data_IF_260136322700
#
_entry.id   IF_260136322700
#
_cell.length_a   1.000
_cell.length_b   1.000
_cell.length_c   1.000
_cell.angle_alpha   90.00
_cell.angle_beta   90.00
_cell.angle_gamma   90.00
#
_symmetry.space_group_name_H-M   'P 1'
#
loop_
_entity.id
_entity.type
_entity.pdbx_description
1 polymer ?
#
# COMPACT_ATOMS: atom_id res chain seq x y z
N UNK A 1 -6.78 13.63 13.73
CA UNK A 1 -6.14 12.23 12.85
C UNK A 1 -4.91 12.55 13.21
N UNK A 2 -4.56 11.26 13.29
CA UNK A 2 -2.99 10.77 13.51
C UNK A 2 -2.80 9.72 12.83
N UNK A 3 -1.75 10.18 11.59
CA UNK A 3 -1.43 8.90 10.80
C UNK A 3 -0.21 8.68 10.98
N UNK A 4 0.62 7.42 11.70
CA UNK A 4 2.02 6.82 11.56
C UNK A 4 2.00 5.50 10.40
N UNK A 5 3.24 6.90 9.17
CA UNK A 5 3.35 5.68 7.98
C UNK A 5 4.96 5.66 8.10
N UNK A 6 5.70 4.85 7.57
CA UNK A 6 7.32 5.21 7.21
C UNK A 6 7.38 5.84 6.01
N UNK A 7 7.65 6.63 6.16
CA UNK A 7 8.19 8.16 4.85
C UNK A 7 9.20 7.38 3.93
N UNK A 8 9.82 6.26 4.29
CA UNK A 8 10.96 5.93 3.39
C UNK A 8 11.25 4.22 3.78
N UNK A 9 10.94 3.59 2.78
CA UNK A 9 11.30 1.59 2.98
C UNK A 9 12.36 1.53 1.96
N UNK A 10 12.89 0.93 2.44
CA UNK A 10 14.57 0.03 1.72
C UNK A 10 13.68 -1.16 1.01
N UNK A 11 14.38 -1.24 -0.08
CA UNK A 11 13.68 -2.06 -1.24
C UNK A 11 14.90 -2.64 -1.66
N UNK A 12 15.08 -4.47 -2.36
CA UNK A 12 16.58 -5.00 -2.93
C UNK A 12 15.81 -4.25 -4.14
N UNK A 13 16.93 -3.46 -5.04
CA UNK A 13 16.60 -3.17 -6.74
C UNK A 13 15.86 -3.83 -7.00
N UNK A 14 16.20 -5.43 -6.86
CA UNK A 14 15.58 -6.68 -7.77
C UNK A 14 14.23 -7.41 -7.15
N UNK A 15 13.89 -6.60 -5.95
CA UNK A 15 12.41 -6.77 -5.38
C UNK A 15 11.48 -6.55 -6.33
N UNK A 16 10.83 -7.39 -7.22
CA UNK A 16 8.85 -7.11 -7.48
C UNK A 16 8.13 -7.01 -6.52
N UNK A 17 7.74 -7.35 -5.59
CA UNK A 17 7.28 -7.36 -4.54
C UNK A 17 7.54 -6.62 -3.04
N UNK A 18 6.69 -5.82 -2.36
CA UNK A 18 7.52 -5.17 -1.03
C UNK A 18 5.86 -5.22 -0.22
N UNK A 19 5.91 -5.50 1.31
CA UNK A 19 4.61 -5.56 2.23
C UNK A 19 5.63 -3.90 3.19
N UNK A 20 4.36 -3.16 2.76
CA UNK A 20 4.40 -1.74 3.75
C UNK A 20 4.47 -2.49 4.75
N UNK A 21 5.05 -2.12 6.03
CA UNK A 21 5.05 -2.62 7.51
C UNK A 21 3.96 -2.02 8.17
N UNK A 22 3.23 -1.80 9.26
CA UNK A 22 2.17 -1.71 9.98
C UNK A 22 2.06 -0.36 10.04
N UNK A 23 0.54 -0.03 9.54
CA UNK A 23 0.73 1.30 9.67
C UNK A 23 -0.71 1.73 11.36
N UNK A 24 -0.03 3.04 11.79
CA UNK A 24 -0.93 3.12 12.65
C UNK A 24 -2.16 4.35 12.83
N UNK A 25 -3.03 4.13 12.70
CA UNK A 25 -4.09 5.02 11.64
C UNK A 25 -5.23 5.54 13.51
N UNK A 26 -5.33 6.61 14.15
CA UNK A 26 -6.42 6.99 14.60
C UNK A 26 -6.82 8.30 14.56
N UNK A 27 -8.51 8.44 14.94
CA UNK A 27 -8.80 9.36 13.82
C UNK A 27 -10.64 9.36 14.64
N UNK A 28 -11.48 9.77 13.32
CA UNK A 28 -13.08 10.22 13.24
C UNK A 28 -13.41 8.28 13.29
N UNK A 29 -14.78 8.01 13.41
CA UNK A 29 -15.71 6.67 13.58
C UNK A 29 -15.25 6.47 12.10
N UNK A 30 -15.53 6.98 10.71
CA UNK A 30 -15.85 6.59 9.96
C UNK A 30 -14.09 7.52 9.43
N UNK A 31 -13.67 6.55 8.55
CA UNK A 31 -12.74 7.37 7.35
C UNK A 31 -12.75 6.46 6.11
N UNK A 32 -12.02 7.21 4.97
CA UNK A 32 -11.70 6.92 3.48
C UNK A 32 -10.09 6.75 3.41
N UNK A 33 -9.66 5.63 3.07
CA UNK A 33 -8.45 5.99 2.99
C UNK A 33 -8.09 5.89 1.41
N UNK A 34 -6.97 6.52 0.57
CA UNK A 34 -6.82 6.56 -0.59
C UNK A 34 -5.63 6.51 -1.56
N UNK A 35 -5.45 4.92 -1.80
CA UNK A 35 -3.80 4.73 -2.00
C UNK A 35 -3.74 4.85 -3.64
N UNK A 36 -2.61 5.48 -3.95
CA UNK A 36 -2.24 5.58 -5.56
C UNK A 36 -0.60 5.54 -5.39
N UNK A 37 -0.22 5.00 -6.64
CA UNK A 37 1.19 4.62 -6.98
C UNK A 37 1.50 4.69 -8.33
N UNK A 38 2.84 4.54 -8.68
CA UNK A 38 2.81 4.48 -10.60
C UNK A 38 3.87 3.08 -10.07
N UNK A 39 3.44 2.52 -11.22
CA UNK A 39 3.97 1.18 -11.88
C UNK A 39 4.40 -0.04 -10.80
N UNK A 40 3.14 0.37 -10.13
CA UNK A 40 2.89 -0.60 -8.66
C UNK A 40 1.55 -0.96 -8.64
N UNK A 41 1.11 -2.24 -7.69
CA UNK A 41 -0.61 -2.84 -7.67
C UNK A 41 -0.46 -2.89 -5.94
N UNK A 42 -1.21 -2.25 -5.46
CA UNK A 42 -1.75 -2.47 -4.01
C UNK A 42 -2.74 -3.47 -3.72
N UNK A 43 -2.00 -4.80 -2.85
CA UNK A 43 -3.22 -5.86 -2.43
C UNK A 43 -3.02 -5.76 -1.30
N UNK A 44 -4.16 -5.81 -0.74
CA UNK A 44 -4.35 -5.13 0.94
C UNK A 44 -4.74 -6.72 2.02
N UNK A 45 -6.39 -7.12 1.39
CA UNK A 45 -6.86 -7.94 2.02
C UNK A 45 -5.93 -9.78 1.68
N UNK A 46 -6.78 -10.59 0.94
CA UNK A 46 -6.06 -11.90 0.36
C UNK A 46 -5.04 -11.92 -0.42
N UNK A 47 -3.83 -12.08 -0.18
CA UNK A 47 -2.68 -11.90 -1.28
C UNK A 47 -3.05 -12.41 -2.14
N UNK A 48 -2.75 -11.91 -3.58
CA UNK A 48 -3.22 -12.29 -4.76
C UNK A 48 -4.49 -12.64 -5.13
N UNK A 49 -5.05 -11.68 -4.20
CA UNK A 49 -6.64 -12.35 -5.38
C UNK A 49 -7.51 -10.73 -4.51
N UNK A 50 -8.22 -10.27 -5.92
CA UNK A 50 -9.40 -9.44 -5.52
C UNK A 50 -9.67 -9.31 -4.45
N UNK A 51 -9.96 -8.65 -3.60
CA UNK A 51 -11.06 -8.16 -2.66
C UNK A 51 -11.25 -7.04 -2.93
N UNK A 52 -12.70 -6.99 -2.79
CA UNK A 52 -14.13 -5.75 -2.33
C UNK A 52 -15.24 -5.40 -1.23
N UNK A 53 -15.42 -7.05 -0.87
CA UNK A 53 -16.48 -7.66 0.06
C UNK A 53 -15.99 -8.07 1.43
N UNK A 54 -15.68 -6.98 2.02
CA UNK A 54 -15.56 -7.60 3.66
C UNK A 54 -16.38 -7.56 4.86
N UNK A 55 -16.42 -8.78 5.02
CA UNK A 55 -17.56 -9.17 6.22
C UNK A 55 -19.10 -8.90 5.73
N UNK A 56 -19.29 -9.01 4.72
CA UNK A 56 -20.41 -8.64 3.61
C UNK A 56 -20.81 -6.99 3.26
N UNK A 57 -19.80 -6.51 3.76
CA UNK A 57 -20.11 -4.97 3.13
C UNK A 57 -18.92 -4.68 2.33
N UNK A 58 -19.17 -3.76 0.90
CA UNK A 58 -18.11 -3.37 0.47
C UNK A 58 -17.31 -2.03 0.58
N UNK A 59 -16.00 -2.74 0.92
CA UNK A 59 -15.31 -1.48 2.33
C UNK A 59 -14.07 -1.33 0.93
N UNK A 60 -13.67 -2.08 -0.09
CA UNK A 60 -12.90 -1.56 -0.87
C UNK A 60 -13.13 -1.38 -2.38
N UNK A 61 -12.53 -0.61 -3.39
CA UNK A 61 -12.19 -0.17 -4.38
C UNK A 61 -11.15 -0.24 -5.01
N UNK A 62 -10.66 -0.86 -6.44
CA UNK A 62 -9.33 -0.91 -6.91
C UNK A 62 -8.28 -1.68 -6.54
N UNK A 63 -8.89 -3.11 -5.77
CA UNK A 63 -7.80 -4.16 -5.01
C UNK A 63 -7.08 -4.57 -6.10
N UNK A 64 -5.60 -4.85 -5.81
CA UNK A 64 -4.71 -4.90 -6.97
C UNK A 64 -4.39 -4.18 -8.03
N UNK A 65 -5.30 -2.98 -8.14
CA UNK A 65 -4.43 -2.12 -9.15
C UNK A 65 -3.63 -1.15 -8.61
N UNK A 66 -3.17 -0.05 -9.23
CA UNK A 66 -2.36 1.13 -9.00
C UNK A 66 -3.22 2.15 -8.10
N UNK A 67 -4.54 2.08 -7.77
CA UNK A 67 -5.28 2.91 -7.17
C UNK A 67 -6.09 2.43 -6.42
N UNK A 68 -5.86 2.65 -5.27
CA UNK A 68 -7.09 1.74 -4.20
C UNK A 68 -7.99 2.69 -3.30
N UNK A 69 -9.36 2.57 -2.75
CA UNK A 69 -9.94 3.29 -2.41
C UNK A 69 -10.52 2.35 -0.83
N UNK A 70 -10.32 2.66 0.13
CA UNK A 70 -10.69 1.87 1.31
C UNK A 70 -11.94 2.91 2.17
N UNK A 71 -12.94 2.15 2.27
CA UNK A 71 -13.76 2.98 3.26
C UNK A 71 -14.47 2.25 4.27
N UNK A 72 -14.54 3.08 5.66
CA UNK A 72 -15.09 1.94 6.74
C UNK A 72 -14.81 2.77 8.34
N UNK A 73 -15.08 2.28 9.26
CA UNK A 73 -14.62 2.41 10.83
C UNK A 73 -12.88 2.37 10.41
N UNK A 74 -12.33 3.35 11.42
CA UNK A 74 -11.65 3.59 11.58
C UNK A 74 -10.52 2.42 11.49
N UNK A 75 -10.79 1.87 12.16
CA UNK A 75 -10.16 0.29 12.65
C UNK A 75 -10.44 -0.67 12.01
N UNK A 76 -11.46 -0.36 10.96
CA UNK A 76 -11.69 -1.35 9.74
C UNK A 76 -10.48 -1.58 8.83
N UNK A 77 -10.57 0.32 8.08
CA UNK A 77 -9.30 0.49 7.23
C UNK A 77 -7.80 0.02 8.01
N UNK A 78 -7.68 0.57 9.44
CA UNK A 78 -6.39 -0.05 9.53
C UNK A 78 -6.29 -1.71 9.75
N UNK A 79 -7.19 -2.48 10.17
CA UNK A 79 -7.16 -3.69 9.54
C UNK A 79 -6.74 -4.18 8.72
N UNK A 80 -7.63 -3.92 7.66
CA UNK A 80 -7.45 -4.07 5.95
C UNK A 80 -5.87 -3.72 5.35
N UNK A 81 -5.50 -2.47 6.00
CA UNK A 81 -3.81 -2.06 5.12
C UNK A 81 -3.15 -3.00 5.96
N UNK A 82 -3.12 -3.43 7.23
CA UNK A 82 -2.08 -4.19 8.28
C UNK A 82 -2.69 -5.85 7.49
N UNK A 83 -3.31 -6.16 7.40
CA UNK A 83 -4.30 -7.96 7.13
C UNK A 83 -2.60 -8.08 6.28
N UNK A 84 -2.50 -9.63 6.58
CA UNK A 84 -1.84 -10.30 6.13
C UNK A 84 -0.43 -10.00 6.04
N UNK A 85 0.30 -9.68 7.08
CA UNK A 85 1.73 -8.88 6.64
C UNK A 85 1.89 -7.33 6.38
N UNK A 86 0.74 -6.57 6.50
CA UNK A 86 0.22 -4.69 5.13
C UNK A 86 0.17 -5.02 4.23
N UNK A 87 -0.23 -4.08 3.60
CA UNK A 87 -0.45 -3.72 2.29
C UNK A 87 0.50 -4.53 1.43
N UNK A 88 0.37 -5.44 0.48
CA UNK A 88 1.48 -5.54 -0.26
C UNK A 88 1.65 -4.97 -1.57
N UNK A 89 2.60 -4.56 -2.21
CA UNK A 89 2.98 -3.82 -3.09
C UNK A 89 3.55 -4.59 -4.45
N UNK A 90 2.95 -4.81 -5.68
CA UNK A 90 3.47 -5.79 -6.40
C UNK A 90 4.21 -4.78 -7.74
N UNK A 91 5.35 -4.90 -8.42
CA UNK A 91 5.72 -4.07 -9.56
C UNK A 91 5.16 -4.71 -10.70
N UNK A 92 4.48 -3.83 -11.85
CA UNK A 92 3.40 -4.25 -13.11
C UNK A 92 4.22 -4.37 -14.09
N UNK A 93 6.06 -3.74 -14.18
CA UNK A 93 6.80 -3.83 -15.40
C UNK A 93 8.18 -4.20 -14.84
N UNK A 94 8.29 -4.41 -13.58
CA UNK A 94 9.65 -4.17 -13.55
C UNK A 94 9.58 -4.60 -11.75
N UNK A 95 11.22 -4.47 -11.07
CA UNK A 95 10.96 -3.89 -9.82
C UNK A 95 10.37 -2.70 -9.05
N UNK A 96 10.03 -2.66 -7.91
CA UNK A 96 9.21 -1.27 -7.11
C UNK A 96 10.10 -0.48 -6.54
N UNK A 97 11.23 -0.61 -6.48
CA UNK A 97 12.35 0.54 -6.29
C UNK A 97 12.26 1.52 -6.97
N UNK A 98 12.75 2.52 -6.35
CA UNK A 98 12.49 3.88 -6.80
C UNK A 98 11.59 4.97 -7.10
N UNK A 99 10.10 4.12 -6.55
CA UNK A 99 8.86 4.74 -6.76
C UNK A 99 8.24 5.01 -5.57
N UNK A 100 7.26 5.55 -5.62
CA UNK A 100 6.32 6.11 -4.22
C UNK A 100 5.02 5.84 -4.12
N UNK A 101 4.44 5.39 -2.84
CA UNK A 101 2.97 5.52 -2.96
C UNK A 101 2.59 6.45 -2.44
N UNK A 102 1.48 6.92 -2.54
CA UNK A 102 0.42 7.96 -1.75
C UNK A 102 -0.26 7.56 -0.92
N UNK A 103 -0.61 8.12 0.63
CA UNK A 103 -1.84 7.41 1.06
C UNK A 103 -2.18 8.98 1.76
N UNK A 104 -3.76 9.24 1.26
CA UNK A 104 -4.81 10.08 1.33
C UNK A 104 -5.70 9.51 2.55
N UNK A 105 -5.78 10.13 3.85
CA UNK A 105 -6.95 9.95 4.61
C UNK A 105 -7.86 11.43 4.84
N UNK A 106 -9.21 11.11 4.55
CA UNK A 106 -9.88 11.59 4.73
C UNK A 106 -11.55 11.21 5.86
N UNK A 107 -11.69 11.95 6.80
CA UNK A 107 -12.34 12.04 7.81
C UNK A 107 -14.10 12.02 7.31
N UNK A 108 -14.55 11.19 7.64
CA UNK A 108 -16.02 10.76 7.10
C UNK A 108 -17.05 10.82 8.19
N UNK A 109 -18.18 11.32 7.83
CA UNK A 109 -19.20 11.29 8.92
C UNK A 109 -19.97 9.89 8.24
N UNK A 110 -20.00 9.35 7.22
CA UNK A 110 -20.31 7.96 6.70
C UNK A 110 -19.58 7.12 5.71
N UNK A 111 -19.26 5.49 5.90
CA UNK A 111 -18.54 4.93 4.60
C UNK A 111 -19.14 5.42 3.47
N UNK A 112 -18.03 5.79 2.81
CA UNK A 112 -18.34 5.88 1.50
C UNK A 112 -17.14 5.60 0.43
N UNK A 113 -17.42 5.07 -0.45
CA UNK A 113 -16.27 4.62 -1.92
C UNK A 113 -15.89 5.51 -2.91
N UNK A 114 -16.84 6.48 -3.15
CA UNK A 114 -16.74 7.84 -3.99
C UNK A 114 -15.54 8.51 -3.81
N UNK A 115 -14.95 8.24 -5.00
CA UNK A 115 -12.95 8.71 -5.40
C UNK A 115 -13.85 10.60 -5.20
N UNK A 116 -14.51 10.69 -5.19
CA UNK A 116 -14.72 12.39 -5.40
C UNK A 116 -13.88 12.77 -3.86
N UNK A 117 -14.40 12.39 -2.88
CA UNK A 117 -13.68 12.08 -1.61
C UNK A 117 -12.34 12.24 -1.47
N UNK A 118 -11.77 11.43 -2.15
CA UNK A 118 -10.05 11.51 -2.18
C UNK A 118 -9.69 13.32 -2.49
N UNK A 119 -10.16 13.84 -3.15
CA UNK A 119 -9.69 15.08 -3.04
C UNK A 119 -10.12 16.16 -1.86
N UNK A 120 -10.89 16.06 -1.25
CA UNK A 120 -11.29 16.35 -0.03
C UNK A 120 -11.06 16.64 0.90
N UNK A 121 -10.20 15.48 1.43
CA UNK A 121 -9.21 15.69 2.46
C UNK A 121 -7.89 16.55 2.38
N UNK A 122 -7.74 16.40 3.98
CA UNK A 122 -6.81 17.79 4.65
C UNK A 122 -5.65 17.25 3.97
N UNK A 123 -4.44 17.89 3.44
CA UNK A 123 -3.42 17.49 3.08
C UNK A 123 -2.24 17.43 4.23
N UNK A 124 -2.53 17.62 5.15
CA UNK A 124 -1.86 17.24 6.87
C UNK A 124 -1.63 15.86 6.91
N UNK A 125 -2.93 15.05 6.13
CA UNK A 125 -3.19 13.62 6.32
C UNK A 125 -2.61 12.68 5.04
N UNK A 126 -2.28 13.75 4.17
CA UNK A 126 -1.20 12.88 3.29
C UNK A 126 0.00 12.13 3.50
N UNK A 127 0.38 11.05 3.40
CA UNK A 127 1.58 10.86 3.78
C UNK A 127 2.27 9.73 2.00
N UNK A 128 3.24 10.44 1.91
CA UNK A 128 4.20 9.85 0.64
C UNK A 128 5.35 8.53 1.52
N UNK A 129 5.39 7.56 0.83
CA UNK A 129 6.16 6.18 0.85
C UNK A 129 7.08 5.84 0.11
N UNK A 130 8.62 6.61 -0.24
CA UNK A 130 9.53 6.51 -0.70
C UNK A 130 9.93 5.18 -0.84
N UNK A 131 10.09 4.03 -2.09
CA UNK A 131 10.69 3.16 -1.88
C UNK A 131 11.74 2.98 -2.57
N UNK A 132 12.78 3.53 -1.90
CA UNK A 132 14.54 3.57 -1.88
C UNK A 132 14.99 2.34 -2.58
N UNK A 133 15.42 2.15 -3.32
CA UNK A 133 16.46 0.55 -3.77
C UNK A 133 17.43 0.74 -2.91
N UNK A 134 17.56 -0.04 -2.07
CA UNK A 134 19.45 0.01 -1.40
C UNK A 134 20.34 0.22 -2.46
N UNK A 135 21.50 0.76 -1.93
CA UNK A 135 22.55 0.66 -2.54
C UNK A 135 23.41 -0.09 -3.06
N UNK A 136 22.88 -1.45 -3.47
CA UNK A 136 23.56 -2.56 -2.97
C UNK A 136 23.86 -2.27 -5.22
N UNK A 137 25.06 -2.44 -5.65
CA UNK A 137 25.64 -2.92 -6.69
C UNK A 137 24.62 -3.64 -7.08
N UNK A 138 24.59 -3.63 -8.07
CA UNK A 138 23.88 -4.82 -9.20
C UNK A 138 24.99 -5.47 -9.60
N UNK A 139 26.29 -5.69 -9.39
CA UNK A 139 27.08 -6.48 -10.05
C UNK A 139 27.47 -7.65 -8.76
N UNK A 140 26.56 -8.29 -8.90
CA UNK A 140 26.86 -9.85 -8.22
C UNK A 140 27.09 -10.31 -9.96
N UNK A 141 28.71 -10.88 -9.49
CA UNK A 141 29.38 -11.61 -10.41
C UNK A 141 29.14 -12.87 -10.25
N UNK A 142 28.04 -13.44 -11.32
CA UNK A 142 27.24 -15.10 -10.91
C UNK A 142 28.50 -15.19 -11.57
N UNK A 143 29.41 -16.19 -10.59
CA UNK A 143 30.42 -16.96 -10.98
C UNK A 143 29.23 -18.47 -10.74
N UNK A 144 29.09 -19.38 -11.71
CA UNK A 144 28.42 -20.32 -11.48
C UNK A 144 29.26 -21.32 -11.00
N UNK A 145 28.85 -22.00 -9.68
CA UNK A 145 29.90 -22.65 -9.21
C UNK A 145 29.09 -24.11 -9.86
N UNK A 146 29.96 -24.71 -10.60
CA UNK A 146 29.98 -26.42 -10.87
C UNK A 146 29.74 -26.72 -9.78
N UNK A 147 28.42 -27.85 -9.67
CA UNK A 147 28.52 -28.48 -8.51
C UNK A 147 29.20 -29.79 -8.92
N UNK A 148 30.10 -30.26 -8.50
CA UNK A 148 30.64 -31.56 -8.66
C UNK A 148 29.73 -32.38 -8.76
N UNK A 149 29.78 -33.94 -9.88
CA UNK A 149 29.04 -34.66 -9.82
C UNK A 149 29.51 -35.60 -8.62
#
# INVERSE_FOLDING_TARGET
>A
MRVNLPNLLLVDPRAYSKNIPSIVLSGPRYMLACLRGANFTFDIYSKNAIDSVFNGVKLVEGDMTSSVILSGTTEQVSALLNSNNGTRLTGIRGPVGGFYAVYNFVAMNMPSLDPEFCSQGSGANTRAIYLRPLGLGMALIKNGVKLRP
#
